data_IF_182148359764
#
_entry.id   IF_182148359764
#
_cell.length_a   1.000
_cell.length_b   1.000
_cell.length_c   1.000
_cell.angle_alpha   90.00
_cell.angle_beta   90.00
_cell.angle_gamma   90.00
#
_symmetry.space_group_name_H-M   'P 1'
#
loop_
_entity.id
_entity.type
_entity.pdbx_description
1 polymer ?
#
# COMPACT_ATOMS: atom_id res chain seq x y z
N UNK A 1 13.55 -31.32 -1.41
CA UNK A 1 13.64 -29.97 -0.79
C UNK A 1 12.23 -29.37 -1.55
N UNK A 2 11.16 -28.47 -0.53
CA UNK A 2 10.19 -28.10 -1.30
C UNK A 2 10.38 -26.49 -0.95
N UNK A 3 10.96 -26.07 -2.23
CA UNK A 3 11.52 -24.77 -2.01
C UNK A 3 10.23 -24.06 -1.82
N UNK A 4 9.94 -23.17 -1.07
CA UNK A 4 8.62 -21.93 -0.45
C UNK A 4 9.39 -20.72 -0.94
N UNK A 5 8.73 -20.57 -1.94
CA UNK A 5 9.01 -19.17 -2.90
C UNK A 5 8.58 -18.09 -1.57
N UNK A 6 9.35 -17.63 -1.25
CA UNK A 6 9.43 -15.87 -0.90
C UNK A 6 9.71 -15.24 -1.68
N UNK A 7 8.44 -14.41 -2.02
CA UNK A 7 8.24 -12.69 -2.55
C UNK A 7 8.85 -11.74 -1.37
N UNK A 8 10.05 -11.19 -1.46
CA UNK A 8 10.37 -9.88 -0.23
C UNK A 8 10.00 -8.62 -1.16
N UNK A 9 8.93 -7.75 -0.93
CA UNK A 9 8.99 -6.25 -1.90
C UNK A 9 9.17 -5.87 -0.81
N UNK A 10 10.01 -4.53 -0.68
CA UNK A 10 10.50 -3.33 0.05
C UNK A 10 9.73 -2.24 -0.66
N UNK A 11 9.03 -1.67 0.41
CA UNK A 11 8.26 -0.72 0.01
C UNK A 11 9.21 0.35 -0.65
N UNK A 12 8.93 0.85 -1.83
CA UNK A 12 9.22 1.96 -2.93
C UNK A 12 8.55 3.22 -2.63
N UNK A 13 7.89 3.58 -1.56
CA UNK A 13 7.31 4.93 -1.59
C UNK A 13 8.21 6.37 -1.06
N UNK A 14 9.18 6.17 -2.12
CA UNK A 14 10.51 7.10 -1.85
C UNK A 14 10.24 8.24 -2.91
N UNK A 15 10.18 8.07 -3.68
CA UNK A 15 9.38 9.60 -4.28
C UNK A 15 8.64 10.46 -4.29
N UNK A 16 8.74 11.25 -3.78
CA UNK A 16 8.49 12.57 -3.90
C UNK A 16 9.28 13.82 -2.46
N UNK A 17 10.14 14.63 -3.31
CA UNK A 17 10.40 15.84 -2.47
C UNK A 17 11.41 16.60 -3.42
N UNK A 18 11.41 17.07 -4.51
CA UNK A 18 11.31 18.02 -5.54
C UNK A 18 10.78 18.97 -5.20
N UNK A 19 11.11 20.00 -5.07
CA UNK A 19 10.18 21.58 -5.43
C UNK A 19 10.54 21.93 -6.84
N UNK A 20 9.80 22.11 -8.07
CA UNK A 20 9.69 22.65 -9.04
C UNK A 20 9.75 21.46 -9.63
N UNK A 21 8.61 21.92 -10.92
CA UNK A 21 8.02 20.79 -12.01
C UNK A 21 8.21 19.55 -11.59
N UNK A 22 7.27 19.31 -11.11
CA UNK A 22 6.94 17.99 -9.93
C UNK A 22 6.67 16.73 -11.16
N UNK A 23 6.25 17.54 -12.08
CA UNK A 23 5.69 16.25 -13.49
C UNK A 23 6.67 15.75 -14.34
N UNK A 24 7.65 16.41 -14.77
CA UNK A 24 9.35 16.60 -14.98
C UNK A 24 10.31 16.12 -14.47
N UNK A 25 10.39 16.41 -13.42
CA UNK A 25 10.88 15.58 -12.50
C UNK A 25 10.39 14.18 -12.11
N UNK A 26 9.43 13.84 -11.87
CA UNK A 26 8.64 12.51 -12.14
C UNK A 26 9.01 11.75 -12.96
N UNK A 27 8.63 12.57 -14.07
CA UNK A 27 9.31 11.58 -15.43
C UNK A 27 10.79 11.24 -15.68
N UNK A 28 11.41 12.01 -15.71
CA UNK A 28 13.06 12.27 -15.47
C UNK A 28 13.34 10.80 -14.27
N UNK A 29 12.98 11.19 -13.14
CA UNK A 29 13.04 9.52 -11.92
C UNK A 29 12.78 8.39 -12.58
N UNK A 30 11.59 8.34 -13.27
CA UNK A 30 11.25 7.39 -13.59
C UNK A 30 12.33 6.51 -14.81
N UNK A 31 12.08 7.34 -15.94
CA UNK A 31 13.36 7.20 -16.94
C UNK A 31 14.57 6.44 -16.32
N UNK A 32 15.23 7.25 -15.31
CA UNK A 32 16.40 6.82 -14.58
C UNK A 32 16.32 5.48 -13.85
N UNK A 33 15.05 5.16 -13.13
CA UNK A 33 14.49 4.09 -12.46
C UNK A 33 14.32 2.66 -13.81
N UNK A 34 13.84 3.03 -14.52
CA UNK A 34 13.34 1.99 -15.71
C UNK A 34 14.96 1.53 -16.37
N UNK A 35 15.94 2.46 -16.57
CA UNK A 35 17.27 2.04 -17.51
C UNK A 35 17.90 1.27 -16.21
N UNK A 36 17.33 1.26 -14.88
CA UNK A 36 18.63 0.31 -14.25
C UNK A 36 18.63 -0.89 -14.11
N UNK A 37 19.35 -2.04 -14.02
CA UNK A 37 19.49 -3.46 -14.35
C UNK A 37 18.35 -4.10 -13.43
N UNK A 38 17.27 -4.61 -13.86
CA UNK A 38 16.35 -5.25 -12.70
C UNK A 38 15.50 -4.59 -12.66
N UNK A 39 15.49 -3.37 -13.08
CA UNK A 39 13.85 -2.33 -12.31
C UNK A 39 13.10 -2.91 -13.09
N UNK A 40 11.84 -3.17 -12.10
CA UNK A 40 10.53 -3.32 -12.91
C UNK A 40 9.48 -2.40 -13.11
N UNK A 41 9.87 -1.06 -13.03
CA UNK A 41 9.58 0.41 -13.24
C UNK A 41 8.68 0.38 -14.09
N UNK A 42 7.74 1.17 -14.31
CA UNK A 42 7.02 1.43 -15.36
C UNK A 42 6.51 2.71 -15.66
N UNK A 43 6.16 3.33 -16.68
CA UNK A 43 5.82 5.10 -16.63
C UNK A 43 4.43 5.43 -16.40
N UNK A 44 3.52 4.12 -16.75
CA UNK A 44 1.95 3.64 -16.75
C UNK A 44 1.62 4.55 -17.99
N UNK A 45 0.36 4.11 -18.01
CA UNK A 45 -0.31 4.88 -19.27
C UNK A 45 -0.53 6.11 -19.51
N UNK A 46 -0.19 6.72 -20.68
CA UNK A 46 0.22 8.51 -21.05
C UNK A 46 -0.91 9.32 -20.55
N UNK A 47 -2.46 8.40 -20.89
CA UNK A 47 -3.77 9.05 -20.48
C UNK A 47 -4.21 9.17 -19.14
N UNK A 48 -3.12 8.71 -18.45
CA UNK A 48 -3.47 8.76 -16.74
C UNK A 48 -2.97 10.12 -16.14
N UNK A 49 -3.46 10.56 -15.06
CA UNK A 49 -2.73 11.67 -13.77
C UNK A 49 -1.46 10.74 -13.77
N UNK A 50 -0.49 11.91 -13.63
CA UNK A 50 0.51 11.58 -12.73
C UNK A 50 1.57 9.99 -13.54
N UNK A 51 2.73 9.64 -13.01
CA UNK A 51 3.79 9.01 -13.87
C UNK A 51 3.93 7.76 -12.38
N UNK A 52 4.05 6.96 -13.03
CA UNK A 52 4.03 5.51 -12.92
C UNK A 52 3.06 4.64 -11.98
N UNK A 53 1.96 5.04 -12.37
CA UNK A 53 0.76 4.37 -12.35
C UNK A 53 0.65 2.77 -13.35
N UNK A 54 0.69 1.97 -12.14
CA UNK A 54 0.87 0.34 -12.99
C UNK A 54 1.32 -0.70 -12.16
N UNK A 55 1.12 -1.83 -12.53
CA UNK A 55 1.16 -3.12 -11.82
C UNK A 55 2.24 -4.17 -12.00
N UNK A 56 2.10 -4.79 -11.20
CA UNK A 56 3.19 -6.08 -11.02
C UNK A 56 2.32 -7.44 -10.23
N UNK A 57 2.50 -8.72 -11.15
CA UNK A 57 1.69 -9.94 -10.79
C UNK A 57 3.29 -10.88 -10.18
N UNK A 58 2.51 -11.31 -9.20
CA UNK A 58 3.51 -12.15 -8.50
C UNK A 58 2.56 -13.63 -8.91
N UNK A 59 4.02 -14.36 -9.66
CA UNK A 59 3.29 -15.88 -9.75
C UNK A 59 3.68 -17.03 -8.98
N UNK A 60 2.47 -17.97 -8.72
CA UNK A 60 3.04 -18.82 -7.87
C UNK A 60 4.52 -19.48 -8.57
N UNK A 61 4.89 -20.75 -7.44
CA UNK A 61 6.02 -21.25 -8.20
C UNK A 61 6.65 -21.93 -9.25
N UNK A 62 7.25 -22.11 -9.53
CA UNK A 62 7.30 -22.98 -10.94
C UNK A 62 6.83 -24.16 -10.93
N UNK A 63 6.32 -25.28 -11.93
CA UNK A 63 5.99 -24.40 -13.11
C UNK A 63 4.69 -23.39 -12.87
N UNK A 64 4.15 -23.11 -12.39
CA UNK A 64 2.63 -22.40 -11.84
C UNK A 64 2.80 -21.01 -12.98
N UNK A 65 1.89 -20.45 -13.77
CA UNK A 65 1.84 -19.46 -14.22
C UNK A 65 0.57 -18.73 -14.03
N UNK A 66 -0.07 -19.38 -12.82
CA UNK A 66 -0.91 -18.67 -12.28
C UNK A 66 -0.55 -17.79 -11.26
N UNK A 67 -1.31 -16.00 -11.58
CA UNK A 67 -0.67 -14.95 -10.49
C UNK A 67 -1.57 -15.34 -9.19
N UNK A 68 -0.54 -15.59 -8.50
CA UNK A 68 -1.19 -15.22 -6.52
C UNK A 68 -1.05 -13.81 -6.29
N UNK A 69 -0.71 -13.09 -6.49
CA UNK A 69 -1.14 -11.41 -6.36
C UNK A 69 -0.99 -10.57 -7.12
N UNK A 70 -1.59 -9.35 -7.07
CA UNK A 70 -1.38 -8.27 -7.85
C UNK A 70 -0.98 -7.08 -7.15
N UNK A 71 0.45 -6.22 -7.30
CA UNK A 71 0.84 -4.84 -6.70
C UNK A 71 0.39 -4.47 -7.42
N UNK A 72 -0.50 -3.24 -7.35
CA UNK A 72 -0.60 -2.06 -7.89
C UNK A 72 0.57 -0.71 -7.54
N UNK A 73 0.79 0.14 -8.03
CA UNK A 73 1.68 1.29 -7.94
C UNK A 73 0.95 2.46 -8.59
N UNK A 74 1.14 3.68 -7.37
CA UNK A 74 0.29 4.91 -7.97
C UNK A 74 1.08 6.11 -7.40
N UNK A 75 1.13 6.89 -8.10
CA UNK A 75 1.71 8.60 -8.15
C UNK A 75 0.25 8.78 -7.35
N UNK A 76 0.87 9.44 -6.45
CA UNK A 76 -0.36 10.31 -5.29
C UNK A 76 -0.17 11.76 -5.53
N UNK A 77 0.81 12.00 -6.37
CA UNK A 77 1.46 13.67 -6.80
C UNK A 77 1.71 13.99 -5.26
N UNK A 78 1.58 15.35 -5.10
CA UNK A 78 2.02 15.95 -4.09
C UNK A 78 1.73 16.96 -3.97
N UNK A 79 2.40 18.24 -2.63
CA UNK A 79 1.69 19.76 -2.06
C UNK A 79 0.91 20.39 -3.57
N UNK A 80 -0.11 20.72 -3.22
CA UNK A 80 -0.52 21.76 -3.96
C UNK A 80 0.19 23.05 -3.93
N UNK A 81 0.28 23.62 -4.61
CA UNK A 81 1.47 25.08 -4.94
C UNK A 81 0.70 26.08 -3.84
N UNK A 82 1.60 26.90 -3.17
CA UNK A 82 1.03 27.81 -2.39
C UNK A 82 -0.05 28.72 -3.31
N UNK A 83 0.51 29.04 -4.16
CA UNK A 83 0.03 30.19 -5.86
C UNK A 83 -1.22 29.90 -6.88
N UNK A 84 -1.68 28.74 -6.41
CA UNK A 84 -3.30 27.63 -6.41
C UNK A 84 -4.14 27.56 -5.39
N UNK A 85 -2.97 27.23 -4.16
CA UNK A 85 -3.61 27.21 -2.86
C UNK A 85 -4.21 27.74 -2.04
N UNK A 86 -6.08 28.11 -2.45
CA UNK A 86 -6.83 28.80 -1.96
C UNK A 86 -6.96 29.43 -0.76
N UNK A 87 -6.95 28.10 0.31
CA UNK A 87 -7.10 28.05 1.59
C UNK A 87 -5.30 28.27 2.45
N UNK A 88 -4.72 28.23 1.50
CA UNK A 88 -3.40 29.48 2.00
C UNK A 88 -2.48 27.92 3.34
N UNK A 89 -3.28 27.05 3.81
CA UNK A 89 -2.76 26.01 4.30
C UNK A 89 -2.36 24.62 3.03
N UNK A 90 -0.86 24.30 4.13
CA UNK A 90 -0.44 22.75 3.28
C UNK A 90 -1.25 22.05 3.04
N UNK A 91 -1.52 21.48 1.74
CA UNK A 91 -2.46 20.50 1.18
C UNK A 91 -2.04 19.50 -0.08
N UNK A 92 -2.61 18.61 -0.07
CA UNK A 92 -2.02 17.33 -0.98
C UNK A 92 -3.13 17.58 -2.00
N UNK A 93 -2.81 17.08 -3.44
CA UNK A 93 -3.20 16.58 -4.48
C UNK A 93 -4.08 14.84 -4.43
N UNK A 94 -5.51 14.98 -4.65
CA UNK A 94 -5.87 13.97 -4.11
C UNK A 94 -5.06 12.83 -5.34
N UNK A 95 -5.70 11.55 -5.11
CA UNK A 95 -6.00 10.78 -7.04
C UNK A 95 -6.75 11.01 -7.41
N UNK A 96 -6.28 11.34 -8.97
CA UNK A 96 -7.27 11.78 -9.56
C UNK A 96 -8.10 10.34 -10.41
N UNK A 97 -9.34 10.99 -10.74
CA UNK A 97 -10.47 10.07 -11.04
C UNK A 97 -9.99 9.34 -13.18
N UNK A 98 -8.65 9.98 -13.53
CA UNK A 98 -8.60 8.96 -14.43
C UNK A 98 -7.55 7.83 -13.81
N UNK A 99 -6.99 8.19 -12.64
CA UNK A 99 -6.75 7.04 -12.13
C UNK A 99 -7.08 6.42 -11.70
N UNK A 100 -7.87 6.49 -10.82
CA UNK A 100 -9.43 5.89 -10.21
C UNK A 100 -10.43 4.58 -11.01
N UNK A 101 -10.37 5.28 -12.49
CA UNK A 101 -11.04 4.54 -13.51
C UNK A 101 -9.68 3.56 -14.29
N UNK A 102 -8.96 3.82 -14.58
CA UNK A 102 -7.77 3.00 -14.55
C UNK A 102 -7.62 2.29 -13.68
N UNK A 103 -7.77 2.08 -12.46
CA UNK A 103 -7.25 1.29 -11.53
C UNK A 103 -8.15 0.20 -11.54
N UNK A 104 -9.80 0.85 -11.96
CA UNK A 104 -11.16 -0.11 -11.70
C UNK A 104 -10.74 -1.14 -12.73
N UNK A 105 -10.34 -0.26 -14.22
CA UNK A 105 -10.96 -1.14 -15.35
C UNK A 105 -9.76 -1.87 -15.59
N UNK A 106 -8.39 -1.76 -14.71
CA UNK A 106 -7.09 -2.62 -14.78
C UNK A 106 -8.08 -4.12 -13.76
N UNK A 107 -8.25 -3.54 -12.63
CA UNK A 107 -8.57 -4.57 -11.49
C UNK A 107 -9.53 -5.64 -12.16
N UNK A 108 -10.58 -5.23 -12.96
CA UNK A 108 -11.67 -5.91 -13.26
C UNK A 108 -11.33 -6.88 -14.46
N UNK A 109 -10.47 -6.06 -15.52
CA UNK A 109 -9.81 -7.12 -16.80
C UNK A 109 -8.80 -8.10 -15.86
N UNK A 110 -7.78 -8.25 -14.80
CA UNK A 110 -7.69 -9.05 -14.42
C UNK A 110 -8.22 -10.19 -14.00
N UNK A 111 -9.14 -9.70 -12.95
CA UNK A 111 -10.08 -10.25 -12.42
C UNK A 111 -10.97 -11.57 -13.32
N UNK A 112 -11.30 -10.77 -14.51
CA UNK A 112 -11.99 -11.53 -15.79
C UNK A 112 -10.83 -12.47 -15.92
N UNK A 113 -9.86 -12.39 -16.48
CA UNK A 113 -8.66 -13.09 -17.19
C UNK A 113 -8.47 -14.36 -15.99
N UNK A 114 -8.42 -14.40 -14.77
CA UNK A 114 -8.43 -15.53 -14.10
C UNK A 114 -9.84 -15.92 -14.35
N UNK A 115 -10.77 -15.80 -14.14
CA UNK A 115 -11.82 -16.44 -14.47
C UNK A 115 -11.56 -17.07 -15.42
N UNK A 116 -11.37 -16.67 -16.81
CA UNK A 116 -11.19 -17.33 -17.88
C UNK A 116 -10.44 -18.15 -18.21
N UNK A 117 -9.46 -18.29 -17.26
CA UNK A 117 -8.17 -19.66 -16.88
C UNK A 117 -8.84 -20.00 -15.99
N UNK A 118 -10.00 -20.41 -15.48
CA UNK A 118 -10.65 -21.32 -14.62
C UNK A 118 -10.04 -21.00 -13.14
N UNK A 119 -9.17 -19.81 -12.40
CA UNK A 119 -8.25 -19.55 -11.50
C UNK A 119 -9.13 -19.00 -10.36
N UNK A 120 -10.57 -18.64 -10.89
CA UNK A 120 -11.30 -18.29 -10.26
C UNK A 120 -11.72 -18.20 -8.56
N UNK A 121 -11.69 -19.51 -8.37
CA UNK A 121 -11.49 -20.38 -6.93
C UNK A 121 -10.43 -20.19 -5.89
N UNK A 122 -8.90 -20.04 -7.10
CA UNK A 122 -7.34 -20.20 -6.42
C UNK A 122 -7.25 -18.61 -5.42
N UNK A 123 -6.53 -18.89 -4.03
CA UNK A 123 -5.67 -17.78 -3.59
C UNK A 123 -5.48 -17.01 -4.82
N UNK A 124 -5.46 -15.48 -4.67
CA UNK A 124 -5.23 -14.37 -4.95
C UNK A 124 -5.46 -12.70 -3.92
N UNK A 125 -4.26 -12.14 -3.96
CA UNK A 125 -4.79 -10.99 -3.34
C UNK A 125 -4.31 -9.69 -4.11
N UNK A 126 -4.44 -8.53 -3.68
CA UNK A 126 -4.17 -7.40 -4.31
C UNK A 126 -3.70 -6.24 -3.19
N UNK A 127 -2.64 -5.80 -3.15
CA UNK A 127 -2.17 -4.37 -2.30
C UNK A 127 -1.47 -3.87 -3.46
N UNK A 128 -2.20 -2.32 -2.59
CA UNK A 128 -1.81 -1.02 -3.27
C UNK A 128 -0.55 -0.37 -2.46
N UNK A 129 0.66 0.25 -3.56
CA UNK A 129 1.03 1.25 -2.91
C UNK A 129 1.26 2.71 -3.32
N UNK A 130 1.21 3.82 -2.27
CA UNK A 130 1.54 5.08 -3.25
C UNK A 130 2.18 5.57 -1.51
N UNK A 131 2.47 7.05 -2.16
CA UNK A 131 3.51 7.77 -1.13
C UNK A 131 2.66 8.42 -0.11
N UNK A 132 1.69 9.63 -0.33
CA UNK A 132 0.79 10.16 0.38
C UNK A 132 -0.50 9.40 0.52
N UNK A 133 -0.91 9.53 2.03
CA UNK A 133 -1.96 8.74 2.51
C UNK A 133 -3.30 8.95 1.71
N UNK A 134 -4.07 8.39 1.88
CA UNK A 134 -5.46 8.50 1.41
C UNK A 134 -6.12 9.42 2.59
N UNK A 135 -7.04 9.95 2.31
CA UNK A 135 -8.01 11.07 3.68
C UNK A 135 -8.55 9.77 4.86
N UNK A 136 -8.49 8.62 4.64
CA UNK A 136 -9.03 7.53 5.86
C UNK A 136 -8.50 7.15 6.34
N UNK A 137 -6.50 7.21 6.46
CA UNK A 137 -5.85 7.41 7.32
C UNK A 137 -5.58 8.18 8.67
N UNK A 138 -6.77 9.32 8.48
CA UNK A 138 -7.08 10.29 9.34
C UNK A 138 -8.42 9.72 9.95
N UNK A 139 -8.91 9.00 9.40
CA UNK A 139 -10.57 8.80 10.27
C UNK A 139 -10.42 8.83 11.53
N UNK A 140 -11.33 9.68 12.10
CA UNK A 140 -11.40 8.97 13.94
C UNK A 140 -12.18 7.81 14.48
N UNK A 141 -12.53 7.10 13.28
CA UNK A 141 -12.77 5.92 13.84
C UNK A 141 -11.73 4.61 13.21
N UNK A 142 -10.82 4.77 12.69
CA UNK A 142 -9.79 3.86 12.61
C UNK A 142 -9.69 3.27 13.86
N UNK A 143 -9.66 1.38 13.70
CA UNK A 143 -8.85 0.59 14.49
C UNK A 143 -7.45 0.33 14.43
N UNK A 144 -6.26 0.63 15.45
CA UNK A 144 -5.57 0.15 15.00
C UNK A 144 -5.09 -1.14 15.56
N UNK A 145 -4.65 -2.19 14.86
CA UNK A 145 -3.85 -3.27 15.40
C UNK A 145 -2.27 -3.55 15.49
N UNK A 146 -1.59 -2.59 14.73
CA UNK A 146 -0.14 -2.78 15.05
C UNK A 146 0.43 -1.38 14.91
N UNK A 147 1.32 -0.99 15.38
CA UNK A 147 2.42 0.15 15.48
C UNK A 147 1.60 0.96 15.73
N UNK A 148 1.83 2.12 15.85
CA UNK A 148 1.51 3.51 16.47
C UNK A 148 1.64 4.37 15.43
N UNK A 149 0.57 5.76 15.80
CA UNK A 149 0.70 7.07 15.04
C UNK A 149 1.41 8.23 15.97
N UNK A 150 2.27 8.50 15.43
CA UNK A 150 3.50 8.96 15.81
C UNK A 150 3.29 10.58 15.64
N UNK A 151 2.84 11.03 14.22
CA UNK A 151 2.18 12.60 14.39
C UNK A 151 0.77 12.63 13.39
N UNK A 152 0.48 13.56 13.25
CA UNK A 152 -1.30 13.99 12.06
C UNK A 152 -0.56 13.08 11.01
N UNK A 153 -1.42 12.75 10.64
CA UNK A 153 -1.93 12.16 8.97
C UNK A 153 -1.67 13.48 8.04
N UNK A 154 -0.71 13.62 7.04
CA UNK A 154 -0.35 14.82 6.44
C UNK A 154 -1.15 14.12 5.13
N UNK A 155 -2.70 14.35 4.29
CA UNK A 155 -3.15 13.82 3.16
C UNK A 155 -3.59 14.66 2.52
N UNK A 156 -4.76 14.79 1.40
CA UNK A 156 -5.89 15.35 0.90
C UNK A 156 -6.64 15.82 1.39
N UNK A 157 -6.96 17.24 1.62
CA UNK A 157 -8.13 17.44 1.79
C UNK A 157 -9.51 17.09 1.60
N UNK A 158 -9.54 16.76 0.27
CA UNK A 158 -10.22 16.33 -1.22
C UNK A 158 -10.32 14.82 -1.25
N UNK A 159 -11.59 14.01 -0.68
CA UNK A 159 -11.66 12.84 -0.74
C UNK A 159 -12.30 12.60 -2.24
N UNK A 160 -11.60 11.69 -2.64
CA UNK A 160 -11.96 11.30 -4.74
C UNK A 160 -12.52 10.05 -4.34
N UNK A 161 -12.88 9.38 -3.19
CA UNK A 161 -12.96 7.90 -2.94
C UNK A 161 -12.41 7.04 -3.64
N UNK A 162 -11.27 7.12 -3.60
CA UNK A 162 -10.12 6.38 -3.97
C UNK A 162 -10.53 4.75 -3.46
N UNK A 163 -10.32 5.20 -1.70
CA UNK A 163 -10.31 3.74 -0.86
C UNK A 163 -11.69 3.00 -1.39
N UNK A 164 -12.97 3.71 -1.97
CA UNK A 164 -14.16 2.79 -2.18
C UNK A 164 -13.63 2.04 -3.30
N UNK A 165 -13.36 2.37 -4.10
CA UNK A 165 -12.97 1.82 -5.44
C UNK A 165 -12.17 0.57 -4.95
N UNK A 166 -10.93 0.64 -3.89
CA UNK A 166 -10.23 -0.54 -3.34
C UNK A 166 -11.41 -1.51 -2.58
N UNK A 167 -11.87 -1.33 -1.84
CA UNK A 167 -13.09 -1.49 -1.63
C UNK A 167 -13.83 -2.64 -2.15
N UNK A 168 -14.04 -2.07 -3.19
CA UNK A 168 -14.88 -2.48 -4.47
C UNK A 168 -14.40 -4.06 -5.30
N UNK A 169 -13.00 -3.55 -5.40
CA UNK A 169 -12.40 -4.29 -6.17
C UNK A 169 -11.59 -5.75 -5.44
N UNK A 170 -11.87 -5.19 -4.28
CA UNK A 170 -11.58 -6.71 -3.03
C UNK A 170 -9.66 -6.42 -2.91
N UNK A 171 -9.23 -5.11 -2.57
CA UNK A 171 -7.83 -5.07 -2.53
C UNK A 171 -7.58 -5.63 -0.47
N UNK A 172 -6.93 -6.12 -0.52
CA UNK A 172 -6.19 -6.58 0.98
C UNK A 172 -5.46 -5.59 1.72
N UNK A 173 -4.89 -4.97 1.23
CA UNK A 173 -4.12 -3.81 1.64
C UNK A 173 -3.67 -2.30 0.75
N UNK A 174 -3.35 -1.19 1.71
CA UNK A 174 -2.78 -0.34 0.81
C UNK A 174 -1.77 0.30 1.93
N UNK A 175 -0.53 0.00 1.49
CA UNK A 175 1.15 0.92 2.29
C UNK A 175 1.28 2.65 1.38
N UNK A 176 1.29 3.10 2.48
CA UNK A 176 1.94 4.68 2.10
C UNK A 176 3.07 4.87 2.81
N UNK A 177 3.56 6.03 2.80
CA UNK A 177 4.55 7.07 3.40
C UNK A 177 4.66 8.13 4.24
N UNK A 178 5.01 9.34 3.43
CA UNK A 178 4.80 10.68 3.74
C UNK A 178 5.13 10.76 5.42
N UNK A 179 4.61 10.57 6.48
CA UNK A 179 4.09 10.70 8.09
C UNK A 179 5.35 9.81 8.33
N UNK A 180 6.83 10.40 8.29
CA UNK A 180 7.83 9.39 8.22
C UNK A 180 7.66 9.37 10.15
N UNK A 181 6.81 9.23 10.89
CA UNK A 181 7.27 8.26 12.24
C UNK A 181 5.56 8.26 12.49
N UNK A 182 4.87 7.71 11.75
CA UNK A 182 3.34 6.64 11.82
C UNK A 182 4.32 5.57 11.54
N UNK A 183 3.48 4.55 11.87
CA UNK A 183 3.87 3.20 11.62
C UNK A 183 2.96 2.11 11.67
N UNK A 184 2.04 2.46 12.23
CA UNK A 184 0.36 1.95 12.24
C UNK A 184 0.09 0.58 11.14
N UNK A 185 -1.07 -0.25 11.53
CA UNK A 185 -1.71 -1.13 10.71
C UNK A 185 -3.01 -0.57 11.20
N UNK A 186 -3.77 -0.43 10.41
CA UNK A 186 -5.67 0.04 10.76
C UNK A 186 -6.37 -0.37 10.01
N UNK A 187 -7.53 -0.92 10.37
CA UNK A 187 -9.02 -1.06 9.77
C UNK A 187 -9.87 0.40 9.92
N UNK A 188 -10.64 0.15 8.84
CA UNK A 188 -11.92 0.99 9.17
C UNK A 188 -13.55 -0.07 9.77
N UNK A 189 -13.73 0.15 10.48
CA UNK A 189 -14.95 -0.86 11.04
C UNK A 189 -15.93 -0.93 10.05
N UNK A 190 -16.49 -2.51 9.60
CA UNK A 190 -17.24 -2.71 8.84
C UNK A 190 -18.42 -2.28 8.68
N UNK A 191 -19.31 -1.96 9.74
CA UNK A 191 -20.57 -1.24 9.78
C UNK A 191 -20.78 0.22 9.56
N UNK A 192 -19.54 0.68 8.54
CA UNK A 192 -19.76 1.88 8.26
C UNK A 192 -19.98 2.20 7.04
N UNK A 193 -19.88 0.78 6.37
CA UNK A 193 -20.30 0.49 4.90
C UNK A 193 -21.30 -0.37 4.38
N UNK A 194 -22.04 -1.19 5.43
CA UNK A 194 -23.26 -2.32 5.09
C UNK A 194 -22.71 -2.96 4.14
N UNK A 195 -21.28 -3.59 3.78
CA UNK A 195 -20.90 -4.60 2.89
C UNK A 195 -20.19 -5.28 3.88
N UNK A 196 -20.71 -6.88 3.47
CA UNK A 196 -19.82 -7.63 4.29
C UNK A 196 -18.48 -8.59 4.00
N UNK A 197 -17.84 -7.54 3.75
CA UNK A 197 -15.86 -7.58 3.77
C UNK A 197 -15.28 -6.69 4.10
N UNK A 198 -14.81 -6.89 4.75
CA UNK A 198 -13.84 -5.86 5.64
C UNK A 198 -12.86 -4.80 4.52
N UNK A 199 -12.62 -3.57 5.03
CA UNK A 199 -12.27 -2.82 3.82
C UNK A 199 -10.79 -3.06 4.03
N UNK A 200 -9.83 -2.55 2.90
CA UNK A 200 -8.44 -2.60 3.07
C UNK A 200 -7.98 -2.52 3.98
N UNK A 201 -6.71 -2.59 4.80
CA UNK A 201 -5.58 -2.28 5.60
C UNK A 201 -5.17 -1.48 5.19
N UNK A 202 -5.54 -0.32 6.27
CA UNK A 202 -4.57 0.95 5.90
C UNK A 202 -3.35 0.90 6.72
N UNK A 203 -2.12 0.81 6.13
CA UNK A 203 -0.83 0.56 6.91
C UNK A 203 0.76 2.14 6.50
N UNK A 204 1.40 2.39 7.37
CA UNK A 204 2.57 3.36 6.83
C UNK A 204 3.51 2.35 7.14
N UNK A 205 4.49 2.71 6.42
CA UNK A 205 6.01 2.29 6.16
C UNK A 205 6.94 2.56 7.22
N UNK A 206 6.88 3.93 8.13
CA UNK A 206 7.96 4.43 8.75
C UNK A 206 8.87 4.92 8.04
N UNK A 207 9.32 5.64 8.90
CA UNK A 207 10.72 6.48 8.35
C UNK A 207 11.91 6.10 8.14
N UNK A 208 11.75 5.29 6.84
CA UNK A 208 13.45 4.99 6.50
C UNK A 208 14.39 5.66 5.58
N UNK A 209 15.55 5.01 5.53
CA UNK A 209 16.57 5.94 4.85
C UNK A 209 17.12 7.15 5.61
N UNK A 210 17.82 7.67 5.36
CA UNK A 210 19.29 8.51 6.12
C UNK A 210 18.63 10.05 5.73
N UNK A 211 18.11 9.95 4.74
CA UNK A 211 17.29 11.70 4.05
C UNK A 211 15.79 11.72 4.51
N UNK A 212 15.33 11.01 5.49
CA UNK A 212 13.56 11.85 6.44
C UNK A 212 14.42 11.59 7.65
N UNK A 213 13.10 12.52 8.29
CA UNK A 213 13.01 13.03 9.48
C UNK A 213 12.87 11.55 10.36
N UNK A 214 13.24 12.13 11.47
CA UNK A 214 12.94 10.40 12.72
C UNK A 214 12.27 11.41 14.06
N UNK A 215 12.06 12.62 13.82
CA UNK A 215 11.84 13.63 15.21
C UNK A 215 10.51 13.72 15.14
N UNK A 216 9.46 13.93 15.63
CA UNK A 216 7.84 14.97 16.12
C UNK A 216 7.94 15.49 17.11
N UNK A 217 7.46 16.63 17.65
CA UNK A 217 7.20 16.66 18.88
C UNK A 217 7.97 16.69 19.90
N UNK A 218 9.57 16.46 19.57
CA UNK A 218 10.46 16.53 20.41
C UNK A 218 10.90 15.13 20.73
N UNK A 219 10.11 14.19 20.46
CA UNK A 219 9.97 12.32 20.55
C UNK A 219 10.90 11.97 19.07
N UNK A 220 11.88 11.30 19.22
CA UNK A 220 12.99 10.67 18.12
C UNK A 220 12.62 9.71 18.22
N UNK A 221 12.79 9.16 17.25
CA UNK A 221 12.06 7.61 16.19
C UNK A 221 13.29 6.66 15.89
N UNK A 222 13.19 5.77 15.69
CA UNK A 222 14.30 4.77 15.07
C UNK A 222 13.91 4.95 13.74
N UNK A 223 14.68 5.03 12.81
CA UNK A 223 14.49 4.52 11.74
C UNK A 223 13.75 2.76 11.56
N UNK A 224 12.88 2.82 10.44
CA UNK A 224 12.09 1.46 10.46
C UNK A 224 11.66 1.37 8.77
N UNK A 225 11.71 0.38 8.18
CA UNK A 225 11.27 -0.01 7.23
C UNK A 225 10.11 -1.43 7.55
N UNK A 226 8.45 -0.77 6.59
CA UNK A 226 8.04 -2.00 7.04
C UNK A 226 8.04 -3.03 5.69
N UNK A 227 7.90 -4.55 6.18
CA UNK A 227 8.13 -5.20 5.16
C UNK A 227 6.95 -5.97 5.18
N UNK A 228 6.34 -6.58 3.86
CA UNK A 228 5.58 -7.32 3.50
C UNK A 228 6.00 -9.17 3.29
N UNK A 229 5.14 -9.89 3.63
CA UNK A 229 5.43 -11.08 3.29
C UNK A 229 4.28 -12.11 2.97
N UNK A 230 4.00 -12.59 1.26
CA UNK A 230 3.13 -13.09 1.22
C UNK A 230 3.94 -14.46 0.91
N UNK A 231 3.06 -15.10 1.55
CA UNK A 231 3.40 -16.72 1.43
C UNK A 231 1.95 -17.32 0.57
N UNK A 232 2.17 -18.48 -0.02
CA UNK A 232 1.38 -19.05 -1.03
C UNK A 232 1.88 -20.53 -0.75
N UNK A 233 0.92 -21.73 -0.02
CA UNK A 233 1.39 -23.38 -0.18
C UNK A 233 0.14 -24.19 -0.20
N UNK A 234 0.35 -25.30 0.09
CA UNK A 234 -0.33 -26.50 0.18
C UNK A 234 -0.40 -26.72 1.60
N UNK A 235 -1.80 -27.14 2.04
CA UNK A 235 -1.73 -27.77 3.63
C UNK A 235 -2.86 -28.40 2.89
N UNK A 236 -2.73 -30.00 3.72
CA UNK A 236 -3.98 -30.74 3.68
C UNK A 236 -4.56 -30.85 2.38
N UNK A 237 -3.83 -31.01 1.33
CA UNK A 237 -4.33 -30.95 -0.41
C UNK A 237 -4.62 -29.47 -0.82
N UNK A 238 -4.92 -28.71 0.30
CA UNK A 238 -5.99 -26.97 -0.29
C UNK A 238 -4.71 -26.37 -0.08
N UNK A 239 -4.64 -25.34 -1.12
CA UNK A 239 -3.84 -24.05 -1.11
C UNK A 239 -4.33 -23.32 -0.28
N UNK A 240 -3.36 -22.98 0.54
CA UNK A 240 -3.01 -21.77 1.41
C UNK A 240 -2.62 -20.65 0.73
N UNK A 241 -3.03 -19.24 1.06
CA UNK A 241 -2.66 -17.96 0.87
C UNK A 241 -2.35 -17.13 2.07
N UNK A 242 -1.28 -16.44 2.60
CA UNK A 242 -1.47 -15.45 3.79
C UNK A 242 -0.54 -14.19 3.15
N UNK A 243 -0.82 -13.27 3.84
CA UNK A 243 -0.23 -12.16 3.79
C UNK A 243 0.05 -11.31 4.87
N UNK A 244 1.30 -11.70 5.32
CA UNK A 244 1.46 -10.57 6.62
C UNK A 244 2.48 -9.54 6.67
N UNK A 245 2.31 -8.54 7.72
CA UNK A 245 3.51 -7.13 7.92
C UNK A 245 3.76 -7.36 9.26
N UNK A 246 4.82 -6.87 9.14
CA UNK A 246 5.72 -6.09 10.11
C UNK A 246 6.60 -4.98 9.92
N UNK A 247 7.51 -4.64 10.90
CA UNK A 247 8.37 -3.18 11.19
C UNK A 247 9.80 -3.96 11.17
N UNK A 248 10.66 -3.63 10.67
CA UNK A 248 12.05 -3.67 11.11
C UNK A 248 12.38 -2.93 11.88
N UNK A 249 13.31 -2.44 13.16
CA UNK A 249 13.72 -1.36 13.19
C UNK A 249 14.81 -1.36 13.27
N UNK A 250 16.02 -0.14 12.81
CA UNK A 250 17.37 0.45 13.50
C UNK A 250 18.06 -0.37 14.56
N UNK A 251 18.80 -1.01 14.40
CA UNK A 251 19.72 -1.61 15.74
C UNK A 251 18.77 -2.97 16.31
N UNK A 252 17.71 -3.07 15.65
CA UNK A 252 16.51 -4.26 16.64
C UNK A 252 16.89 -5.49 15.52
N UNK A 253 16.85 -6.67 16.25
CA UNK A 253 16.23 -8.13 15.35
C UNK A 253 15.11 -8.56 14.98
N UNK A 254 14.27 -8.14 16.47
CA UNK A 254 13.44 -8.81 16.29
C UNK A 254 12.41 -7.92 15.22
N UNK A 255 11.29 -8.80 14.79
CA UNK A 255 9.87 -7.78 14.15
C UNK A 255 9.07 -7.23 15.05
N UNK A 256 8.68 -6.35 14.57
CA UNK A 256 7.64 -5.53 15.32
C UNK A 256 6.87 -5.07 14.92
N UNK A 257 5.30 -5.36 15.86
CA UNK A 257 4.15 -5.30 15.18
C UNK A 257 3.94 -6.41 14.00
N UNK A 258 4.18 -7.08 14.03
CA UNK A 258 3.57 -8.58 13.34
C UNK A 258 2.42 -8.90 13.09
N UNK A 259 1.38 -8.45 12.04
CA UNK A 259 0.05 -9.14 11.82
C UNK A 259 -0.11 -9.82 10.68
N UNK A 260 -0.90 -11.00 10.39
CA UNK A 260 -1.77 -11.10 9.52
C UNK A 260 -2.58 -10.29 8.43
N UNK A 261 -2.85 -10.24 7.68
CA UNK A 261 -3.49 -9.16 7.26
C UNK A 261 -4.93 -9.88 6.53
N UNK A 262 -4.24 -11.10 5.63
CA UNK A 262 -5.14 -11.91 4.81
C UNK A 262 -4.71 -13.56 5.23
N UNK A 263 -6.19 -14.25 5.47
CA UNK A 263 -5.78 -15.49 5.56
C UNK A 263 -6.57 -16.18 4.48
N UNK A 264 -6.44 -16.86 3.95
CA UNK A 264 -7.13 -17.32 2.61
C UNK A 264 -8.55 -16.76 2.53
N UNK A 265 -7.67 -15.75 0.80
CA UNK A 265 -8.58 -14.81 0.58
C UNK A 265 -9.81 -14.04 1.92
N UNK A 266 -9.52 -14.18 3.53
CA UNK A 266 -9.94 -13.32 4.22
C UNK A 266 -9.40 -12.67 4.71
N UNK A 267 -9.55 -11.03 4.30
CA UNK A 267 -8.94 -9.88 5.07
C UNK A 267 -9.14 -9.92 6.83
N UNK A 268 -8.60 -9.93 7.59
CA UNK A 268 -8.38 -10.74 8.91
C UNK A 268 -8.78 -9.39 9.61
N UNK A 269 -10.12 -8.93 9.99
CA UNK A 269 -10.57 -8.28 10.87
C UNK A 269 -10.38 -8.57 12.38
N UNK A 270 -9.86 -8.67 13.35
CA UNK A 270 -9.13 -9.08 14.93
C UNK A 270 -10.75 -8.95 15.13
N UNK A 271 -11.12 -9.65 16.17
CA UNK A 271 -11.57 -9.50 17.31
C UNK A 271 -10.87 -8.67 18.42
N UNK A 272 -10.86 -7.87 18.64
CA UNK A 272 -10.31 -6.79 19.47
C UNK A 272 -9.52 -7.70 20.64
N UNK A 273 -8.39 -8.08 20.68
CA UNK A 273 -7.45 -8.38 22.08
C UNK A 273 -6.50 -7.20 22.12
N UNK A 274 -7.45 -6.42 23.55
CA UNK A 274 -6.94 -5.58 23.70
C UNK A 274 -5.57 -5.51 24.37
N UNK A 275 -4.54 -4.47 23.67
CA UNK A 275 -3.10 -4.44 24.21
C UNK A 275 -3.47 -3.62 25.06
N UNK A 276 -2.93 -3.85 26.58
CA UNK A 276 -2.98 -3.34 27.59
C UNK A 276 -1.92 -2.27 27.42
N UNK A 277 -2.35 -0.86 27.80
CA UNK A 277 -0.90 0.19 28.27
C UNK A 277 -0.10 -0.50 29.07
N UNK A 278 1.10 -0.55 28.68
CA UNK A 278 2.56 -0.63 30.04
C UNK A 278 3.17 0.20 29.20
#
# INVERSE_FOLDING_TARGET
MKGSGRCRVSDTSMFTNLRADKELAGKTQMEILQDLPYSLCQPGPANVDGVGNYYLQIFGAAPSTRPVATIYLLDSHGQIPSTTNVNRNPDYEPIKHSQIAWFWSTSQALRREREDNGDADSFHTSIVFQHIPLPEFDDPKLIMHAGCRGEPTEGPSQNTYFYDALVGAGVAAIGCGHDHVNNFCALLPEQWRKKEKAGPWLCYGGCFGFGAYCEYDGKRYWRRARVWELGVGMKDDEEEGVVRTWTRVEYQKERKGEIVLVNNDTVQGGAGDSYGSK
#
